data_IF_291371722792
#
_entry.id   IF_291371722792
#
_cell.length_a   1.000
_cell.length_b   1.000
_cell.length_c   1.000
_cell.angle_alpha   90.00
_cell.angle_beta   90.00
_cell.angle_gamma   90.00
#
_symmetry.space_group_name_H-M   'P 1'
#
loop_
_entity.id
_entity.type
_entity.pdbx_description
1 polymer ?
#
# COMPACT_ATOMS: atom_id res chain seq x y z
N UNK A 1 33.31 -37.26 -14.35
CA UNK A 1 32.13 -37.34 -14.23
C UNK A 1 31.57 -36.30 -12.99
N UNK A 2 32.14 -35.99 -12.14
CA UNK A 2 31.26 -35.55 -11.24
C UNK A 2 31.51 -33.67 -10.99
N UNK A 3 32.22 -32.92 -11.76
CA UNK A 3 32.23 -31.58 -11.32
C UNK A 3 31.03 -30.90 -12.57
N UNK A 4 30.60 -31.49 -13.68
CA UNK A 4 29.53 -31.36 -14.25
C UNK A 4 28.11 -31.00 -13.54
N UNK A 5 28.03 -32.22 -12.80
CA UNK A 5 26.70 -32.65 -11.87
C UNK A 5 26.88 -31.20 -11.14
N UNK A 6 27.59 -31.23 -10.18
CA UNK A 6 28.02 -30.25 -9.04
C UNK A 6 27.01 -29.17 -9.59
N UNK A 7 28.24 -28.56 -10.92
CA UNK A 7 27.62 -27.48 -11.21
C UNK A 7 26.04 -26.99 -11.86
N UNK A 8 25.53 -28.09 -12.50
CA UNK A 8 24.12 -27.97 -12.37
C UNK A 8 23.38 -28.10 -11.10
N UNK A 9 23.59 -28.82 -10.11
CA UNK A 9 23.13 -28.93 -8.91
C UNK A 9 23.32 -27.42 -8.31
N UNK A 10 24.12 -26.61 -8.07
CA UNK A 10 24.39 -25.71 -7.70
C UNK A 10 23.71 -24.31 -8.52
N UNK A 11 23.58 -24.57 -9.88
CA UNK A 11 22.36 -23.65 -10.64
C UNK A 11 20.72 -23.75 -10.20
N UNK A 12 20.98 -25.28 -10.20
CA UNK A 12 19.51 -25.28 -9.61
C UNK A 12 18.81 -24.58 -8.30
N UNK A 13 19.94 -25.03 -6.95
CA UNK A 13 20.05 -24.30 -6.02
C UNK A 13 19.85 -22.56 -6.47
N UNK A 14 20.79 -21.75 -6.87
CA UNK A 14 20.31 -20.61 -7.14
C UNK A 14 19.19 -19.92 -7.58
N UNK A 15 18.90 -21.14 -9.05
CA UNK A 15 17.36 -20.46 -9.74
C UNK A 15 15.57 -20.89 -8.57
N UNK A 16 15.88 -21.71 -7.64
CA UNK A 16 14.78 -21.92 -6.58
C UNK A 16 14.83 -20.82 -5.66
N UNK A 17 16.02 -20.63 -5.15
CA UNK A 17 16.70 -19.16 -4.11
C UNK A 17 15.90 -18.04 -5.18
N UNK A 18 16.50 -17.74 -6.07
CA UNK A 18 15.84 -16.44 -7.18
C UNK A 18 14.14 -16.90 -7.24
N UNK A 19 13.80 -17.99 -7.29
CA UNK A 19 12.35 -17.72 -7.09
C UNK A 19 11.53 -18.02 -6.29
N UNK A 20 11.92 -18.08 -5.56
CA UNK A 20 11.12 -17.45 -4.08
C UNK A 20 11.68 -16.21 -3.59
N UNK A 21 12.36 -15.73 -3.92
CA UNK A 21 12.50 -14.28 -3.87
C UNK A 21 11.91 -13.32 -4.47
N UNK A 22 11.23 -13.96 -5.38
CA UNK A 22 10.78 -12.85 -6.40
C UNK A 22 8.76 -13.08 -5.83
N UNK A 23 8.38 -14.00 -5.01
CA UNK A 23 7.10 -14.23 -4.72
C UNK A 23 7.27 -12.52 -3.44
N UNK A 24 8.00 -12.34 -3.62
CA UNK A 24 7.06 -11.23 -2.05
C UNK A 24 7.60 -9.86 -2.62
N UNK A 25 7.71 -9.89 -4.05
CA UNK A 25 8.32 -8.17 -4.83
C UNK A 25 6.65 -7.34 -4.79
N UNK A 26 5.82 -6.86 -3.69
CA UNK A 26 5.38 -5.96 -3.64
C UNK A 26 5.60 -4.34 -4.15
N UNK A 27 4.66 -3.88 -5.16
CA UNK A 27 5.15 -2.32 -5.70
C UNK A 27 4.91 -1.69 -4.27
N UNK A 28 6.19 -0.62 -3.77
CA UNK A 28 6.25 0.27 -2.60
C UNK A 28 5.70 1.73 -3.72
N UNK A 29 4.45 2.51 -3.33
CA UNK A 29 4.29 3.42 -3.53
C UNK A 29 5.22 4.82 -2.93
N UNK A 30 5.56 5.68 -3.50
CA UNK A 30 5.66 7.12 -2.75
C UNK A 30 5.33 7.41 -1.24
N UNK A 31 4.10 6.89 -1.45
CA UNK A 31 3.08 7.13 -0.34
C UNK A 31 3.45 6.26 0.71
N UNK A 32 3.85 5.01 0.75
CA UNK A 32 4.54 3.66 1.69
C UNK A 32 5.77 4.46 2.44
N UNK A 33 6.66 4.97 1.25
CA UNK A 33 7.92 5.79 1.48
C UNK A 33 7.74 6.39 2.76
N UNK A 34 6.65 7.57 2.28
CA UNK A 34 6.18 8.80 3.68
C UNK A 34 5.68 8.27 5.09
N UNK A 35 4.68 7.03 4.33
CA UNK A 35 4.20 6.61 5.88
C UNK A 35 5.04 5.96 6.73
N UNK A 36 6.10 5.01 6.19
CA UNK A 36 7.32 4.80 7.02
C UNK A 36 8.17 5.22 7.60
N UNK A 37 8.34 6.00 7.04
CA UNK A 37 9.38 7.52 7.45
C UNK A 37 8.94 7.95 8.89
N UNK A 38 7.56 8.05 8.79
CA UNK A 38 6.93 8.77 10.66
C UNK A 38 6.94 7.56 11.75
N UNK A 39 7.54 7.45 12.53
CA UNK A 39 7.95 6.73 13.85
C UNK A 39 6.50 7.78 15.02
N UNK A 40 5.91 6.76 15.53
CA UNK A 40 5.17 7.37 16.85
C UNK A 40 5.52 7.24 17.75
N UNK A 41 5.47 7.39 18.97
CA UNK A 41 5.84 6.97 20.42
C UNK A 41 5.06 6.23 20.96
N UNK A 42 5.88 5.16 20.71
CA UNK A 42 5.30 4.09 21.48
C UNK A 42 6.16 3.55 22.11
N UNK A 43 5.80 2.60 23.19
CA UNK A 43 6.58 1.67 24.23
C UNK A 43 5.43 1.39 25.17
N UNK A 44 6.70 1.65 26.93
CA UNK A 44 5.50 1.23 27.96
C UNK A 44 4.73 3.08 28.71
N UNK A 45 4.26 2.78 29.21
CA UNK A 45 3.41 4.39 29.26
C UNK A 45 4.35 5.65 30.45
N UNK A 46 5.26 4.77 31.11
CA UNK A 46 6.24 6.13 31.41
C UNK A 46 7.60 6.19 29.99
N UNK A 47 7.61 5.47 29.12
CA UNK A 47 8.75 6.14 27.95
C UNK A 47 7.78 6.85 27.45
N UNK A 48 6.09 6.80 26.92
CA UNK A 48 5.16 7.24 26.34
C UNK A 48 4.64 8.69 27.05
N UNK A 49 4.56 8.41 28.41
CA UNK A 49 4.37 9.87 29.35
C UNK A 49 5.44 11.15 28.97
N UNK A 50 6.99 10.34 29.04
CA UNK A 50 8.00 11.58 28.89
C UNK A 50 8.63 11.78 27.26
N UNK A 51 7.50 11.66 26.24
CA UNK A 51 7.64 11.81 24.99
C UNK A 51 8.74 11.18 24.55
N UNK A 52 9.36 9.82 24.74
CA UNK A 52 10.29 8.70 24.24
C UNK A 52 11.77 9.39 24.72
N UNK A 53 11.59 10.50 25.44
CA UNK A 53 12.94 11.02 26.55
C UNK A 53 14.13 9.73 27.24
N UNK A 54 13.35 8.51 27.02
CA UNK A 54 14.14 7.28 28.23
C UNK A 54 15.06 7.31 26.64
N UNK A 55 15.37 7.29 25.98
CA UNK A 55 16.04 6.52 24.80
C UNK A 55 17.82 6.78 25.10
N UNK A 56 17.64 8.12 25.60
CA UNK A 56 19.26 8.47 25.97
C UNK A 56 19.79 7.90 27.83
N UNK A 57 18.79 7.50 28.27
CA UNK A 57 18.64 7.29 30.03
C UNK A 57 18.69 5.99 30.37
N UNK A 58 18.28 5.19 29.54
CA UNK A 58 17.87 4.20 29.77
C UNK A 58 17.28 3.54 30.82
N UNK A 59 16.92 2.12 30.98
CA UNK A 59 16.33 1.60 33.11
C UNK A 59 14.58 1.32 32.53
N UNK A 60 14.38 1.30 31.01
CA UNK A 60 12.98 1.09 30.78
C UNK A 60 12.72 0.27 29.58
N UNK A 61 12.07 -0.24 29.32
CA UNK A 61 11.70 -1.49 28.59
C UNK A 61 12.10 -1.15 26.90
N UNK A 62 11.18 -0.41 26.84
CA UNK A 62 11.22 0.67 24.96
C UNK A 62 12.30 1.16 24.99
N UNK A 63 13.54 1.99 25.89
CA UNK A 63 14.52 2.48 25.85
C UNK A 63 15.61 1.42 25.46
N UNK A 64 15.48 0.15 25.93
CA UNK A 64 15.82 -1.19 25.28
C UNK A 64 16.36 -1.42 23.88
N UNK A 65 14.95 -1.35 23.14
CA UNK A 65 14.52 -1.36 22.11
C UNK A 65 15.47 -0.49 20.79
N UNK A 66 15.61 0.92 21.71
CA UNK A 66 16.41 2.20 21.42
C UNK A 66 18.02 2.31 21.20
N UNK A 67 17.85 1.71 22.47
CA UNK A 67 19.31 1.41 22.77
C UNK A 67 19.63 0.16 23.59
N UNK A 68 20.51 -0.37 23.63
CA UNK A 68 20.50 -1.86 24.37
C UNK A 68 20.98 -2.04 24.81
N UNK A 69 22.07 -0.85 25.40
CA UNK A 69 23.27 -0.61 26.30
C UNK A 69 22.25 -0.06 27.44
N UNK A 70 21.18 0.64 27.01
CA UNK A 70 19.99 0.95 28.18
C UNK A 70 19.95 -0.10 29.03
N UNK A 71 20.08 -1.33 28.69
CA UNK A 71 19.29 -2.61 29.82
C UNK A 71 20.70 -2.54 30.71
N UNK A 72 21.98 -1.84 30.39
CA UNK A 72 22.89 -2.04 31.55
C UNK A 72 22.97 -0.69 32.93
N UNK A 73 21.33 -0.12 32.47
CA UNK A 73 21.33 0.44 33.85
C UNK A 73 20.36 0.20 34.70
N UNK A 74 19.35 -1.11 34.37
CA UNK A 74 18.81 -1.98 35.33
C UNK A 74 19.72 -2.31 36.54
N UNK A 75 19.23 -2.03 37.89
CA UNK A 75 20.11 -2.64 38.92
C UNK A 75 19.55 -4.18 39.25
N UNK A 76 18.41 -4.58 38.78
CA UNK A 76 18.30 -5.94 38.84
C UNK A 76 16.95 -6.01 37.71
N UNK A 77 17.22 -7.39 37.40
CA UNK A 77 15.95 -8.42 36.16
C UNK A 77 15.06 -7.93 36.37
N UNK A 78 14.51 -7.07 35.43
CA UNK A 78 13.11 -6.51 35.37
C UNK A 78 12.62 -6.83 34.00
N UNK A 79 10.88 -7.16 33.92
CA UNK A 79 10.07 -7.60 32.91
C UNK A 79 8.97 -6.36 33.35
N UNK A 80 8.65 -6.24 31.72
CA UNK A 80 7.40 -4.91 31.91
C UNK A 80 6.70 -5.41 30.02
N UNK A 81 5.36 -5.55 30.64
CA UNK A 81 4.42 -5.34 29.28
C UNK A 81 3.85 -4.29 29.48
N UNK A 82 2.83 -3.76 28.46
CA UNK A 82 2.06 -2.88 28.03
C UNK A 82 0.90 -2.89 27.18
N UNK A 83 0.19 -2.98 27.20
CA UNK A 83 -1.17 -2.83 26.29
C UNK A 83 -1.89 -1.50 26.00
N UNK A 84 -2.25 -1.28 24.99
CA UNK A 84 -3.00 0.29 24.64
C UNK A 84 -3.75 -0.20 24.13
N UNK A 85 -4.57 0.94 23.85
CA UNK A 85 -5.90 1.24 22.84
C UNK A 85 -5.87 2.02 21.92
N UNK A 86 -6.12 1.90 20.79
CA UNK A 86 -6.22 3.29 19.80
C UNK A 86 -7.53 3.23 19.69
N UNK A 87 -7.71 4.31 18.99
CA UNK A 87 -9.20 4.68 18.55
C UNK A 87 -9.10 5.74 17.20
N UNK A 88 -9.30 5.69 16.20
CA UNK A 88 -9.31 6.14 14.87
C UNK A 88 -10.95 6.39 14.30
N UNK A 89 -11.03 7.96 14.10
CA UNK A 89 -12.41 8.22 13.94
C UNK A 89 -12.72 8.95 12.61
N UNK A 90 -12.73 8.21 11.52
CA UNK A 90 -12.50 9.11 10.14
C UNK A 90 -14.12 9.34 9.66
N UNK A 91 -14.05 10.99 9.38
CA UNK A 91 -15.11 11.85 9.09
C UNK A 91 -14.73 11.92 7.50
N UNK A 92 -15.81 11.54 6.71
CA UNK A 92 -15.35 11.89 5.15
C UNK A 92 -16.86 12.57 5.00
N UNK A 93 -16.69 13.64 3.37
CA UNK A 93 -17.58 14.11 2.68
C UNK A 93 -17.17 14.17 1.44
N UNK A 94 -18.13 13.67 0.54
CA UNK A 94 -17.84 13.17 -1.10
C UNK A 94 -19.35 13.45 -1.40
N UNK A 95 -19.01 14.49 -2.45
CA UNK A 95 -19.93 15.67 -2.98
C UNK A 95 -21.28 15.91 -1.72
N UNK A 96 -22.42 15.38 -1.89
CA UNK A 96 -23.37 15.69 -1.27
C UNK A 96 -23.53 14.24 0.14
N UNK A 97 -22.59 13.35 0.13
CA UNK A 97 -22.77 12.47 0.92
C UNK A 97 -21.76 12.20 2.13
N UNK A 98 -22.28 12.01 3.24
CA UNK A 98 -21.31 11.82 4.24
C UNK A 98 -20.91 10.25 5.11
N UNK A 99 -19.93 10.36 5.63
CA UNK A 99 -19.22 8.77 6.05
C UNK A 99 -18.47 9.30 7.16
N UNK A 100 -18.87 8.37 8.27
CA UNK A 100 -18.06 8.32 9.37
C UNK A 100 -17.36 6.68 9.57
N UNK A 101 -16.48 6.57 9.80
CA UNK A 101 -15.76 5.19 10.31
C UNK A 101 -14.89 5.12 11.37
N UNK A 102 -15.49 4.28 12.73
CA UNK A 102 -14.64 4.54 14.05
C UNK A 102 -14.09 3.09 13.99
N UNK A 103 -12.86 3.05 14.24
CA UNK A 103 -11.71 1.69 14.46
C UNK A 103 -11.46 2.32 15.34
N UNK A 104 -11.52 0.65 16.75
CA UNK A 104 -10.89 0.36 18.11
C UNK A 104 -9.64 -0.73 17.96
N UNK A 105 -8.36 -0.59 17.76
CA UNK A 105 -7.60 -1.65 17.92
C UNK A 105 -7.16 -1.56 20.01
N UNK A 106 -7.34 -3.00 20.26
CA UNK A 106 -6.84 -2.83 21.45
C UNK A 106 -5.30 -4.08 21.15
N UNK A 107 -4.46 -4.24 21.62
CA UNK A 107 -3.32 -4.74 21.85
C UNK A 107 -1.79 -4.97 22.50
N UNK A 108 -0.77 -5.29 22.02
CA UNK A 108 0.25 -5.35 23.10
C UNK A 108 1.15 -4.11 22.36
N UNK A 109 1.59 -3.20 22.72
CA UNK A 109 2.08 -1.78 22.53
C UNK A 109 3.71 -2.45 22.48
N UNK A 110 4.24 -2.84 24.26
CA UNK A 110 5.68 -3.26 24.52
C UNK A 110 5.45 -4.21 25.08
N UNK A 111 6.57 -5.25 25.01
CA UNK A 111 6.97 -6.73 25.89
C UNK A 111 8.20 -6.45 26.14
N UNK A 112 8.96 -7.00 27.07
CA UNK A 112 9.75 -7.52 27.33
C UNK A 112 10.68 -8.00 28.63
N UNK A 113 11.75 -8.37 28.38
CA UNK A 113 12.84 -8.38 29.89
C UNK A 113 14.17 -8.21 29.81
N UNK A 114 14.77 -7.65 31.36
CA UNK A 114 16.32 -7.98 30.72
C UNK A 114 16.67 -8.67 32.58
N UNK A 115 17.58 -9.59 32.41
CA UNK A 115 18.17 -10.31 33.31
C UNK A 115 19.23 -9.59 33.25
N UNK A 116 19.98 -9.60 34.76
CA UNK A 116 21.04 -8.51 35.36
C UNK A 116 21.77 -9.10 35.98
N UNK A 117 22.96 -9.85 35.57
CA UNK A 117 24.20 -11.03 36.12
C UNK A 117 25.24 -9.88 36.78
N UNK A 118 25.67 -10.00 38.33
CA UNK A 118 26.85 -9.15 38.91
C UNK A 118 27.75 -9.88 39.15
N UNK A 119 28.48 -9.69 39.00
CA UNK A 119 30.20 -10.71 39.96
C UNK A 119 30.24 -10.04 41.16
N UNK A 120 30.06 -10.68 42.16
CA UNK A 120 30.52 -10.91 43.88
C UNK A 120 31.83 -10.82 43.82
N UNK A 121 32.60 -11.50 43.18
CA UNK A 121 33.85 -11.24 43.33
C UNK A 121 34.70 -10.42 42.70
N UNK A 122 36.13 -10.25 42.88
CA UNK A 122 36.69 -9.10 42.25
C UNK A 122 37.39 -9.48 40.75
N UNK A 123 36.48 -9.10 39.51
CA UNK A 123 36.41 -9.41 38.35
C UNK A 123 36.45 -7.46 37.44
N UNK A 124 36.95 -7.55 36.62
CA UNK A 124 37.40 -6.28 35.83
C UNK A 124 35.61 -6.38 35.37
N UNK A 125 34.82 -7.10 35.07
CA UNK A 125 33.72 -7.56 34.65
C UNK A 125 32.52 -7.15 36.04
N UNK A 126 31.76 -6.25 36.11
CA UNK A 126 31.06 -6.12 37.46
C UNK A 126 29.60 -6.28 37.05
N UNK A 127 29.38 -6.17 36.09
CA UNK A 127 27.69 -6.36 35.76
C UNK A 127 27.29 -6.61 34.17
N UNK A 128 27.13 -8.01 33.64
CA UNK A 128 26.44 -7.83 32.40
C UNK A 128 24.75 -8.14 32.48
N UNK A 129 24.29 -7.85 31.39
CA UNK A 129 22.93 -8.01 30.93
C UNK A 129 22.75 -8.48 29.72
N UNK A 130 21.68 -9.48 29.73
CA UNK A 130 20.67 -10.16 28.76
C UNK A 130 19.76 -9.88 28.26
N UNK A 131 18.79 -9.27 27.60
CA UNK A 131 17.33 -9.15 27.32
C UNK A 131 16.61 -9.18 25.95
N UNK A 132 15.96 -9.10 26.27
CA UNK A 132 15.05 -9.89 24.66
C UNK A 132 13.69 -8.19 25.25
N UNK A 133 13.22 -7.42 24.22
CA UNK A 133 12.64 -6.25 24.47
C UNK A 133 11.48 -6.54 22.45
N UNK A 134 10.31 -6.07 23.02
CA UNK A 134 9.79 -5.78 21.54
C UNK A 134 8.58 -4.65 21.93
N UNK A 135 8.96 -3.61 20.52
CA UNK A 135 8.07 -2.09 20.74
C UNK A 135 7.51 -2.28 19.26
N UNK A 136 6.39 -1.83 19.39
CA UNK A 136 5.40 -1.66 18.62
C UNK A 136 5.90 -0.16 17.96
N UNK A 137 6.09 -0.10 16.75
CA UNK A 137 6.44 1.47 16.24
C UNK A 137 5.27 2.05 15.60
N UNK A 138 4.76 1.60 15.03
CA UNK A 138 3.20 2.43 13.75
C UNK A 138 1.77 1.37 14.07
N UNK A 139 0.98 2.39 14.12
CA UNK A 139 -0.60 1.27 13.73
C UNK A 139 -0.98 1.82 12.91
N UNK A 140 -1.11 0.91 11.50
CA UNK A 140 -1.74 2.01 10.15
C UNK A 140 -2.75 1.49 9.86
N UNK A 141 -3.38 0.63 11.03
CA UNK A 141 -5.05 0.03 10.49
C UNK A 141 -5.98 1.20 10.45
N UNK A 142 -6.52 1.13 9.23
CA UNK A 142 -7.15 2.35 9.27
C UNK A 142 -8.50 2.01 7.92
N UNK A 143 -9.49 1.98 8.11
CA UNK A 143 -10.69 2.12 7.23
C UNK A 143 -11.60 3.46 7.41
N UNK A 144 -11.94 3.74 6.14
CA UNK A 144 -13.04 4.91 5.75
C UNK A 144 -13.63 4.39 4.13
N UNK A 145 -14.64 4.66 4.51
CA UNK A 145 -15.29 5.23 2.68
C UNK A 145 -16.12 6.73 2.23
N UNK A 146 -16.06 6.67 0.97
CA UNK A 146 -16.56 7.98 0.81
C UNK A 146 -17.57 7.73 -0.45
N UNK A 147 -19.25 8.47 0.03
CA UNK A 147 -20.07 8.24 -0.98
C UNK A 147 -20.66 9.08 -1.29
N UNK A 148 -20.97 9.80 -1.98
CA UNK A 148 -21.67 10.55 -3.01
C UNK A 148 -22.01 10.89 -4.38
N UNK A 149 -23.45 11.20 -4.36
CA UNK A 149 -24.00 11.50 -6.36
C UNK A 149 -23.13 12.73 -6.57
N UNK A 150 -22.22 12.07 -7.75
CA UNK A 150 -22.33 13.34 -8.38
C UNK A 150 -23.07 14.19 -9.29
N UNK A 151 -23.32 14.94 -9.30
CA UNK A 151 -24.54 15.58 -10.14
C UNK A 151 -23.80 16.92 -11.01
N UNK A 152 -22.35 16.77 -11.14
CA UNK A 152 -22.07 17.43 -12.07
C UNK A 152 -22.39 16.81 -13.43
N UNK A 153 -23.00 17.97 -14.54
CA UNK A 153 -24.11 18.08 -15.64
C UNK A 153 -22.82 18.11 -16.87
N UNK A 154 -21.49 18.43 -16.44
CA UNK A 154 -20.75 18.76 -17.86
C UNK A 154 -20.42 17.46 -18.79
N UNK A 155 -20.55 17.86 -20.01
CA UNK A 155 -20.30 16.45 -21.01
C UNK A 155 -18.61 16.87 -21.59
N UNK A 156 -18.30 15.78 -22.30
CA UNK A 156 -17.58 16.11 -23.06
C UNK A 156 -17.45 15.77 -24.29
N UNK A 157 -17.47 16.71 -25.04
CA UNK A 157 -17.81 16.83 -26.72
C UNK A 157 -16.61 16.96 -27.60
N UNK A 158 -16.80 16.54 -29.00
CA UNK A 158 -15.69 16.50 -29.97
C UNK A 158 -15.42 17.75 -30.41
N UNK A 159 -14.41 18.05 -31.43
CA UNK A 159 -13.87 19.45 -31.98
C UNK A 159 -15.17 20.49 -32.66
N UNK A 160 -16.37 19.28 -33.16
CA UNK A 160 -17.69 19.78 -33.38
C UNK A 160 -18.68 19.93 -32.86
N UNK A 161 -18.88 19.95 -31.31
CA UNK A 161 -19.45 20.33 -30.34
C UNK A 161 -20.49 19.02 -30.40
N UNK A 162 -19.98 17.75 -30.75
CA UNK A 162 -21.35 16.37 -30.80
C UNK A 162 -20.60 15.47 -29.28
N UNK A 163 -22.08 15.16 -28.98
CA UNK A 163 -21.75 14.59 -27.36
C UNK A 163 -20.87 13.46 -27.43
N UNK A 164 -20.05 13.50 -26.76
CA UNK A 164 -19.20 11.83 -26.20
C UNK A 164 -19.10 11.51 -24.99
N UNK A 165 -19.09 12.03 -23.89
CA UNK A 165 -19.49 11.34 -22.85
C UNK A 165 -20.12 12.26 -21.85
N UNK A 166 -20.91 11.67 -20.91
CA UNK A 166 -21.03 12.87 -19.46
C UNK A 166 -19.80 13.32 -18.31
N UNK A 167 -19.45 14.07 -18.54
CA UNK A 167 -17.76 14.19 -17.80
C UNK A 167 -18.10 13.87 -16.30
N UNK A 168 -18.69 13.12 -15.57
CA UNK A 168 -19.07 12.13 -14.48
C UNK A 168 -19.08 10.97 -14.19
N UNK A 169 -18.82 10.86 -15.39
CA UNK A 169 -19.29 8.89 -15.64
C UNK A 169 -17.90 8.50 -16.06
N UNK A 170 -17.46 7.11 -16.09
CA UNK A 170 -16.70 6.46 -16.26
C UNK A 170 -16.18 6.38 -17.66
N UNK A 171 -17.27 6.55 -18.44
CA UNK A 171 -17.04 6.72 -19.90
C UNK A 171 -16.75 7.85 -20.26
N UNK A 172 -16.15 8.85 -19.28
CA UNK A 172 -15.68 9.95 -19.96
C UNK A 172 -14.06 9.51 -19.56
N UNK A 173 -13.51 8.88 -18.69
CA UNK A 173 -12.40 8.32 -18.77
C UNK A 173 -11.79 7.71 -19.69
N UNK A 174 -12.42 6.86 -20.56
CA UNK A 174 -11.95 6.40 -21.26
C UNK A 174 -12.00 6.83 -22.59
N UNK A 175 -13.32 7.76 -23.00
CA UNK A 175 -13.31 8.66 -23.69
C UNK A 175 -12.12 9.22 -23.76
N UNK A 176 -11.35 9.95 -23.10
CA UNK A 176 -10.16 10.95 -22.69
C UNK A 176 -8.84 10.27 -23.70
N UNK A 177 -8.78 9.17 -23.03
CA UNK A 177 -7.93 8.36 -23.96
C UNK A 177 -8.30 7.34 -24.98
N UNK A 178 -9.39 7.38 -26.00
CA UNK A 178 -9.47 6.93 -26.89
C UNK A 178 -9.77 7.75 -27.88
N UNK A 179 -10.40 9.16 -27.73
CA UNK A 179 -10.48 9.93 -28.74
C UNK A 179 -9.35 10.42 -29.44
N UNK A 180 -9.08 10.22 -30.54
CA UNK A 180 -8.02 10.42 -31.73
C UNK A 180 -7.09 9.34 -31.99
N UNK A 181 -7.36 7.99 -31.31
CA UNK A 181 -6.21 6.77 -31.31
C UNK A 181 -7.34 6.10 -32.21
N UNK A 182 -6.39 5.31 -33.34
CA UNK A 182 -7.02 4.53 -34.35
C UNK A 182 -7.81 3.32 -33.29
N UNK A 183 -8.78 2.71 -34.29
CA UNK A 183 -9.52 1.82 -33.71
C UNK A 183 -8.84 0.35 -33.77
N UNK A 184 -7.59 -0.34 -34.24
CA UNK A 184 -6.78 -1.01 -34.63
C UNK A 184 -5.56 -0.74 -33.76
N UNK A 185 -5.52 0.33 -32.99
CA UNK A 185 -4.47 0.52 -32.26
C UNK A 185 -5.03 0.15 -30.60
N UNK A 186 -6.49 -0.02 -30.70
CA UNK A 186 -7.23 -0.76 -29.10
C UNK A 186 -7.93 -1.24 -29.87
N UNK A 187 -8.17 -2.44 -30.02
CA UNK A 187 -8.98 -3.15 -30.62
C UNK A 187 -7.88 -4.59 -30.32
N UNK A 188 -9.12 -5.77 -30.04
CA UNK A 188 -8.14 -6.80 -30.32
C UNK A 188 -8.36 -7.88 -31.40
N UNK A 189 -7.45 -8.07 -32.65
CA UNK A 189 -7.12 -8.58 -34.04
C UNK A 189 -8.10 -10.08 -33.91
N UNK A 190 -8.66 -10.54 -35.45
CA UNK A 190 -9.45 -11.67 -34.95
C UNK A 190 -8.77 -13.11 -34.35
N UNK A 191 -7.57 -13.18 -34.52
CA UNK A 191 -7.00 -14.09 -34.26
C UNK A 191 -5.74 -13.87 -32.45
N UNK A 192 -6.33 -12.91 -32.58
CA UNK A 192 -5.64 -12.67 -30.57
C UNK A 192 -6.64 -13.07 -29.61
N UNK A 193 -6.19 -13.09 -28.06
CA UNK A 193 -7.09 -13.07 -27.06
C UNK A 193 -6.95 -12.04 -26.56
N UNK A 194 -7.90 -11.55 -25.67
CA UNK A 194 -7.75 -9.79 -25.01
C UNK A 194 -6.22 -9.91 -24.15
N UNK A 195 -6.27 -10.68 -23.34
CA UNK A 195 -4.83 -10.56 -22.83
C UNK A 195 -3.89 -10.46 -23.45
N UNK A 196 -3.76 -11.25 -24.40
CA UNK A 196 -2.52 -11.26 -25.50
C UNK A 196 -2.46 -9.46 -26.30
N UNK A 197 -3.75 -8.97 -26.15
CA UNK A 197 -4.01 -7.89 -27.28
C UNK A 197 -3.55 -6.65 -26.05
N UNK A 198 -4.21 -7.10 -24.93
CA UNK A 198 -3.96 -6.16 -23.79
C UNK A 198 -2.20 -5.83 -23.12
N UNK A 199 -1.48 -6.56 -23.42
CA UNK A 199 -0.19 -6.63 -23.69
C UNK A 199 0.40 -6.49 -24.35
N UNK A 200 0.49 -6.94 -25.67
CA UNK A 200 1.14 -6.15 -26.74
C UNK A 200 0.64 -4.68 -27.27
N UNK A 201 -0.39 -4.23 -27.11
CA UNK A 201 -0.79 -2.73 -27.12
C UNK A 201 -0.17 -1.67 -25.45
N UNK A 202 0.10 -2.58 -24.94
CA UNK A 202 0.92 -2.33 -23.70
C UNK A 202 2.24 -2.14 -23.30
N UNK A 203 2.61 -2.58 -24.07
CA UNK A 203 4.39 -2.84 -24.82
C UNK A 203 4.53 -2.37 -25.98
N UNK A 204 4.00 -1.90 -26.98
CA UNK A 204 4.30 -1.40 -28.49
C UNK A 204 3.63 -0.42 -28.55
N UNK A 205 2.32 0.44 -27.62
CA UNK A 205 1.72 1.55 -28.17
C UNK A 205 1.57 1.95 -26.65
N UNK A 206 1.51 1.39 -24.98
CA UNK A 206 1.43 1.86 -24.25
C UNK A 206 0.62 2.70 -23.81
N UNK A 207 0.35 3.15 -22.45
CA UNK A 207 -0.43 2.97 -21.34
C UNK A 207 -1.62 3.60 -21.86
N UNK A 208 -1.47 4.50 -22.40
CA UNK A 208 -2.77 5.17 -22.90
C UNK A 208 -3.30 4.65 -23.70
N UNK A 209 -3.40 3.62 -24.50
CA UNK A 209 -3.82 2.86 -25.67
C UNK A 209 -4.41 1.70 -24.72
N UNK A 210 -3.62 0.92 -23.64
CA UNK A 210 -4.08 0.18 -22.89
C UNK A 210 -5.49 0.27 -22.32
N UNK A 211 -5.76 2.10 -21.82
CA UNK A 211 -6.67 2.52 -21.31
C UNK A 211 -7.79 2.54 -22.23
N UNK A 212 -7.53 2.66 -23.49
CA UNK A 212 -8.63 3.12 -24.46
C UNK A 212 -9.37 1.59 -24.62
N UNK A 213 -8.11 0.72 -25.18
CA UNK A 213 -8.76 -0.89 -25.32
C UNK A 213 -9.64 -1.22 -24.41
N UNK A 214 -8.77 -1.02 -22.85
CA UNK A 214 -10.45 -1.62 -22.13
C UNK A 214 -11.67 -0.77 -22.29
N UNK A 215 -11.74 0.63 -22.47
CA UNK A 215 -13.17 1.27 -22.89
C UNK A 215 -13.85 0.53 -23.83
N UNK A 216 -13.02 0.13 -25.21
CA UNK A 216 -13.61 -0.42 -25.85
C UNK A 216 -14.08 -1.54 -25.90
N UNK A 217 -13.09 -2.79 -25.30
CA UNK A 217 -13.55 -4.17 -25.14
C UNK A 217 -14.52 -4.49 -24.26
N UNK A 218 -14.89 -2.82 -23.38
CA UNK A 218 -15.90 -3.55 -22.48
C UNK A 218 -17.35 -2.83 -22.69
N UNK A 219 -17.19 -2.43 -24.09
CA UNK A 219 -18.33 -2.13 -24.50
C UNK A 219 -18.87 -0.35 -24.12
N UNK A 220 -18.20 0.15 -23.25
CA UNK A 220 -18.44 1.54 -22.60
C UNK A 220 -18.21 2.08 -23.70
N UNK A 221 -17.23 2.12 -24.57
CA UNK A 221 -17.40 3.15 -25.57
C UNK A 221 -17.52 2.26 -27.24
N UNK A 222 -18.18 3.24 -27.95
CA UNK A 222 -18.17 3.13 -29.40
C UNK A 222 -18.00 3.39 -30.31
N UNK A 223 -17.10 3.23 -31.43
CA UNK A 223 -16.53 3.72 -32.44
C UNK A 223 -17.08 4.54 -33.45
N UNK A 224 -17.71 5.74 -34.08
CA UNK A 224 -17.86 6.59 -34.96
C UNK A 224 -18.88 5.63 -35.55
N UNK A 225 -17.50 4.90 -36.52
CA UNK A 225 -17.28 3.84 -38.03
C UNK A 225 -16.43 2.86 -37.61
N UNK A 226 -17.00 1.52 -37.70
CA UNK A 226 -16.76 0.60 -37.89
C UNK A 226 -15.84 -0.30 -38.75
N UNK A 227 -14.16 0.88 -38.45
CA UNK A 227 -13.23 0.77 -39.56
C UNK A 227 -11.98 0.82 -38.75
N UNK A 228 -10.84 0.52 -39.22
CA UNK A 228 -9.85 0.29 -38.54
C UNK A 228 -9.14 1.46 -38.51
N UNK A 229 -9.00 2.69 -38.90
CA UNK A 229 -8.97 4.02 -38.90
C UNK A 229 -9.92 5.02 -38.53
N UNK A 230 -10.87 4.63 -38.18
CA UNK A 230 -11.53 5.12 -36.99
C UNK A 230 -10.84 6.10 -35.93
N UNK A 231 -11.32 7.01 -35.61
CA UNK A 231 -10.54 8.21 -34.27
C UNK A 231 -11.58 8.38 -33.21
N UNK A 232 -12.71 8.45 -33.31
CA UNK A 232 -13.70 9.30 -32.83
C UNK A 232 -14.51 7.71 -32.12
N UNK A 233 -14.64 8.18 -30.50
CA UNK A 233 -15.42 7.29 -30.32
C UNK A 233 -16.79 7.64 -29.06
N UNK A 234 -17.82 7.25 -28.96
CA UNK A 234 -18.68 7.77 -27.99
C UNK A 234 -18.81 6.92 -26.95
N UNK A 235 -19.19 7.51 -25.69
CA UNK A 235 -19.65 6.33 -24.66
C UNK A 235 -20.80 5.69 -24.61
N UNK A 236 -21.27 4.60 -24.08
CA UNK A 236 -22.52 3.64 -24.35
C UNK A 236 -23.44 4.36 -22.93
N UNK A 237 -23.13 5.32 -22.58
CA UNK A 237 -24.00 5.81 -21.30
C UNK A 237 -24.33 7.21 -21.65
N UNK A 238 -26.16 7.08 -20.90
CA UNK A 238 -27.07 8.06 -20.70
C UNK A 238 -26.13 9.32 -19.80
N UNK A 239 -26.81 10.62 -20.23
CA UNK A 239 -26.31 11.48 -19.46
C UNK A 239 -27.12 11.50 -18.05
N UNK A 240 -26.18 11.57 -16.70
CA UNK A 240 -27.50 11.67 -15.22
C UNK A 240 -26.71 12.17 -14.35
N UNK A 241 -27.34 11.62 -13.29
CA UNK A 241 -26.08 11.73 -11.92
C UNK A 241 -25.68 10.11 -11.69
N UNK A 242 -24.42 9.73 -11.37
CA UNK A 242 -23.77 8.85 -10.92
C UNK A 242 -23.29 8.55 -9.72
N UNK A 243 -23.88 7.82 -9.12
CA UNK A 243 -23.41 7.08 -7.54
C UNK A 243 -22.04 6.76 -7.38
N UNK A 244 -21.04 7.44 -6.48
CA UNK A 244 -19.30 7.10 -6.73
C UNK A 244 -19.15 6.37 -4.50
N UNK A 245 -18.62 5.27 -4.98
CA UNK A 245 -18.57 4.73 -3.73
C UNK A 245 -17.06 4.53 -3.70
N UNK A 246 -16.32 4.74 -2.73
CA UNK A 246 -14.92 4.81 -2.43
C UNK A 246 -14.86 4.66 -1.34
N UNK A 247 -14.02 2.72 -1.66
CA UNK A 247 -13.36 2.39 -0.19
C UNK A 247 -11.75 2.12 0.12
N UNK A 248 -11.30 2.47 1.33
CA UNK A 248 -9.96 2.78 1.58
C UNK A 248 -9.94 1.43 2.95
N UNK A 249 -8.96 0.79 2.84
CA UNK A 249 -8.75 -0.22 3.72
C UNK A 249 -7.22 -0.11 3.55
N UNK A 250 -6.52 0.21 4.52
CA UNK A 250 -4.94 -0.02 5.16
C UNK A 250 -4.77 -1.15 5.94
N UNK A 251 -4.43 -2.21 6.45
CA UNK A 251 -3.84 -3.05 7.83
C UNK A 251 -2.91 -3.19 7.90
N UNK A 252 -2.11 -2.62 9.09
CA UNK A 252 -0.57 -2.40 8.80
C UNK A 252 0.29 -2.15 9.76
N UNK A 253 0.72 -3.11 10.89
CA UNK A 253 1.76 -2.81 12.22
C UNK A 253 3.34 -2.96 11.79
N UNK A 254 3.94 -2.07 12.57
CA UNK A 254 5.49 -1.79 12.42
C UNK A 254 6.22 -2.13 13.48
N UNK A 255 7.20 -3.23 14.07
CA UNK A 255 7.56 -3.52 14.91
C UNK A 255 9.09 -3.13 15.09
N UNK A 256 10.09 -3.34 16.43
CA UNK A 256 11.34 -3.77 16.39
C UNK A 256 11.34 -4.44 17.69
#
# INVERSE_FOLDING_TARGET
>A
MNNEKIKHMKKLQLLCIGLLSVSTIYGQDISDALRYSQDNIQGTARFRALSGAFGALGGDMSAVSINPAGSAVFSQSHASFSVGNAELNNDTRYFNGTGSTNDSNFDLTQGGASFVFKNTSSSPWRKFTVGVAYDRTNNFDDSWFAVGTNTNSEVLVDNNNFFIAPGNSIGAYFAEYANGLRLDEISAFPNETLDQAYQNIGTDLGFVHQQAFLGYESFILEPEVNSDDNTSYIANMEQGNFNHDYTYVLLDITEK
#
